data_IF_405238314707
#
_entry.id   IF_405238314707
#
_cell.length_a   1.000
_cell.length_b   1.000
_cell.length_c   1.000
_cell.angle_alpha   90.00
_cell.angle_beta   90.00
_cell.angle_gamma   90.00
#
_symmetry.space_group_name_H-M   'P 1'
#
loop_
_entity.id
_entity.type
_entity.pdbx_description
1 polymer ?
#
# COMPACT_ATOMS: atom_id res chain seq x y z
N UNK A 1 -34.60 -23.47 2.29
CA UNK A 1 -33.45 -24.70 2.92
C UNK A 1 -31.99 -24.72 2.24
N UNK A 2 -31.98 -25.05 0.97
CA UNK A 2 -30.26 -25.30 0.22
C UNK A 2 -30.07 -23.72 0.04
N UNK A 3 -30.84 -22.94 -0.49
CA UNK A 3 -30.46 -21.43 -0.75
C UNK A 3 -30.11 -20.68 -0.02
N UNK A 4 -31.05 -20.62 1.60
CA UNK A 4 -30.70 -20.03 2.68
C UNK A 4 -29.11 -20.38 3.20
N UNK A 5 -28.62 -21.45 3.34
CA UNK A 5 -27.26 -22.12 3.68
C UNK A 5 -26.51 -21.39 2.74
N UNK A 6 -26.63 -21.61 1.01
CA UNK A 6 -25.93 -21.04 0.56
C UNK A 6 -25.85 -19.54 0.89
N UNK A 7 -26.53 -18.61 1.03
CA UNK A 7 -26.25 -17.30 1.14
C UNK A 7 -25.66 -16.85 2.52
N UNK A 8 -26.22 -17.46 3.48
CA UNK A 8 -25.04 -17.40 4.74
C UNK A 8 -23.56 -17.81 4.57
N UNK A 9 -23.32 -18.55 3.74
CA UNK A 9 -21.93 -19.02 3.71
C UNK A 9 -21.42 -17.11 2.68
N UNK A 10 -21.97 -17.09 1.94
CA UNK A 10 -21.58 -15.52 1.30
C UNK A 10 -21.53 -14.40 2.57
N UNK A 11 -22.50 -14.48 3.43
CA UNK A 11 -22.42 -13.54 4.73
C UNK A 11 -21.54 -13.32 5.10
N UNK A 12 -20.76 -14.79 5.42
CA UNK A 12 -19.86 -14.66 6.57
C UNK A 12 -18.21 -13.91 5.77
N UNK A 13 -18.10 -13.68 4.56
CA UNK A 13 -17.68 -13.17 4.16
C UNK A 13 -18.05 -11.77 4.12
N UNK A 14 -19.11 -11.15 3.83
CA UNK A 14 -19.29 -9.74 4.24
C UNK A 14 -19.42 -9.27 5.85
N UNK A 15 -19.48 -10.24 6.56
CA UNK A 15 -19.48 -10.26 8.24
C UNK A 15 -17.37 -10.00 8.22
N UNK A 16 -17.06 -10.40 7.91
CA UNK A 16 -15.39 -10.23 8.00
C UNK A 16 -14.90 -9.46 7.65
N UNK A 17 -15.45 -8.56 6.40
CA UNK A 17 -15.03 -7.62 5.96
C UNK A 17 -15.91 -6.19 6.79
N UNK A 18 -16.44 -6.59 7.69
CA UNK A 18 -17.68 -5.55 7.69
C UNK A 18 -16.69 -4.58 9.20
N UNK A 19 -15.60 -4.07 9.26
CA UNK A 19 -14.76 -3.15 9.93
C UNK A 19 -13.60 -2.79 9.92
N UNK A 20 -13.93 -1.24 9.96
CA UNK A 20 -12.42 -0.74 9.53
C UNK A 20 -11.20 -1.23 9.53
N UNK A 21 -11.05 -1.89 11.03
CA UNK A 21 -9.95 -1.70 11.00
C UNK A 21 -9.45 -3.55 10.57
N UNK A 22 -10.26 -4.26 10.00
CA UNK A 22 -10.04 -5.51 9.27
C UNK A 22 -9.81 -4.97 7.93
N UNK A 23 -10.57 -3.85 7.11
CA UNK A 23 -10.45 -3.55 5.75
C UNK A 23 -9.08 -3.05 5.72
N UNK A 24 -8.47 -2.15 7.12
CA UNK A 24 -6.78 -1.76 6.83
C UNK A 24 -6.11 -2.75 7.06
N UNK A 25 -6.23 -3.86 7.58
CA UNK A 25 -5.30 -5.08 7.84
C UNK A 25 -4.81 -5.82 6.24
N UNK A 26 -6.03 -5.93 5.67
CA UNK A 26 -6.15 -5.90 4.06
C UNK A 26 -5.67 -5.54 3.67
N UNK A 27 -6.00 -3.95 3.46
CA UNK A 27 -4.67 -3.21 2.55
C UNK A 27 -3.45 -3.58 3.07
N UNK A 28 -3.24 -3.65 4.66
CA UNK A 28 -1.51 -4.07 4.56
C UNK A 28 -1.23 -5.31 4.26
N UNK A 29 -2.02 -6.31 4.06
CA UNK A 29 -1.79 -7.41 3.56
C UNK A 29 -1.48 -7.58 2.23
N UNK A 30 -2.43 -6.75 1.08
CA UNK A 30 -2.49 -6.59 -0.27
C UNK A 30 -0.41 -6.36 -0.91
N UNK A 31 0.07 -5.79 0.49
CA UNK A 31 1.45 -5.13 0.43
C UNK A 31 2.48 -6.01 0.78
N UNK A 32 1.54 -7.76 0.88
CA UNK A 32 3.05 -8.26 1.32
C UNK A 32 2.89 -8.90 2.67
N UNK A 33 3.52 -10.21 3.29
CA UNK A 33 3.11 -11.05 4.58
C UNK A 33 4.23 -10.32 5.25
N UNK A 34 3.56 -10.04 6.56
CA UNK A 34 4.00 -9.59 7.70
C UNK A 34 3.51 -10.06 9.06
N UNK A 35 4.62 -9.75 10.60
CA UNK A 35 4.17 -10.20 11.65
C UNK A 35 2.43 -9.42 11.89
N UNK A 36 2.32 -9.88 13.00
CA UNK A 36 1.28 -9.51 13.34
C UNK A 36 1.70 -8.01 14.28
N UNK A 37 3.20 -8.05 14.89
CA UNK A 37 3.53 -6.73 15.75
C UNK A 37 3.69 -6.24 14.56
N UNK A 38 3.98 -5.76 13.58
CA UNK A 38 4.24 -4.71 12.00
C UNK A 38 2.94 -4.37 12.15
N UNK A 39 1.85 -5.81 11.55
CA UNK A 39 0.13 -4.98 11.59
C UNK A 39 -0.58 -3.90 12.43
N UNK A 40 0.25 -4.73 13.84
CA UNK A 40 -0.71 -3.97 14.74
C UNK A 40 0.33 -2.10 14.62
N UNK A 41 1.45 -1.80 14.62
CA UNK A 41 2.44 -1.08 14.59
C UNK A 41 1.55 -0.07 13.48
N UNK A 42 1.57 -0.93 12.34
CA UNK A 42 1.19 -0.23 10.91
C UNK A 42 -0.70 -0.02 11.05
N UNK A 43 -1.03 -0.51 12.00
CA UNK A 43 -3.05 0.19 11.68
C UNK A 43 -3.26 0.77 12.95
N UNK A 44 -1.84 1.39 13.65
CA UNK A 44 -1.96 2.40 15.54
C UNK A 44 -2.92 1.17 16.00
N UNK A 45 -3.00 -0.31 16.17
CA UNK A 45 -3.42 -1.04 17.39
C UNK A 45 -2.34 -1.70 18.14
N UNK A 46 -3.17 -2.11 19.31
CA UNK A 46 -2.30 -3.05 20.05
C UNK A 46 -2.17 -3.99 19.60
N UNK A 47 -1.39 -4.97 19.79
CA UNK A 47 -0.84 -6.47 18.99
C UNK A 47 -2.22 -7.20 19.24
N UNK A 48 -2.73 -7.11 21.08
CA UNK A 48 -3.71 -7.89 20.96
C UNK A 48 -5.24 -7.75 19.96
N UNK A 49 -5.21 -6.70 20.33
CA UNK A 49 -6.52 -6.35 19.20
C UNK A 49 -6.57 -6.94 17.63
N UNK A 50 -5.20 -6.34 17.02
CA UNK A 50 -4.34 -6.86 15.92
C UNK A 50 -4.68 -8.45 15.83
N UNK A 51 -4.34 -9.35 16.02
CA UNK A 51 -4.62 -10.66 16.85
C UNK A 51 -6.23 -10.93 16.99
N UNK A 52 -6.88 -10.49 17.40
CA UNK A 52 -8.06 -10.32 17.56
C UNK A 52 -8.79 -10.31 16.25
N UNK A 53 -8.70 -9.17 15.45
CA UNK A 53 -9.08 -8.93 14.36
C UNK A 53 -8.66 -9.91 13.00
N UNK A 54 -7.46 -10.13 13.04
CA UNK A 54 -6.51 -11.27 12.24
C UNK A 54 -7.57 -12.76 12.55
N UNK A 55 -7.53 -12.93 13.90
CA UNK A 55 -8.20 -14.17 13.85
C UNK A 55 -9.92 -14.28 13.18
N UNK A 56 -10.35 -12.77 13.35
CA UNK A 56 -11.49 -13.40 12.32
C UNK A 56 -11.59 -13.34 10.87
N UNK A 57 -10.20 -12.79 10.50
CA UNK A 57 -10.38 -12.59 8.86
C UNK A 57 -9.71 -14.23 8.36
N UNK A 58 -9.32 -14.65 9.62
CA UNK A 58 -8.25 -16.14 9.28
C UNK A 58 -9.52 -17.11 9.35
N UNK A 59 -11.24 -16.80 10.47
CA UNK A 59 -11.86 -17.95 10.46
C UNK A 59 -12.59 -17.54 8.70
N UNK A 60 -12.71 -16.98 8.66
CA UNK A 60 -13.29 -16.48 7.35
C UNK A 60 -12.30 -16.78 6.22
N UNK A 61 -11.24 -17.41 6.35
CA UNK A 61 -10.51 -17.89 5.07
C UNK A 61 -9.39 -16.70 4.27
N UNK A 62 -9.90 -15.35 4.83
CA UNK A 62 -9.25 -14.29 3.69
C UNK A 62 -7.68 -14.43 4.14
N UNK A 63 -7.25 -14.87 4.88
CA UNK A 63 -5.78 -14.65 5.50
C UNK A 63 -5.20 -16.37 6.18
N UNK A 64 -3.77 -16.34 5.88
CA UNK A 64 -3.38 -17.12 6.15
C UNK A 64 -2.10 -17.10 7.37
N UNK A 65 -1.66 -17.89 8.36
CA UNK A 65 -0.67 -17.97 9.14
C UNK A 65 0.52 -18.77 8.64
N UNK A 66 1.48 -18.33 8.95
CA UNK A 66 2.81 -18.89 8.84
C UNK A 66 3.89 -18.91 10.20
N UNK A 67 4.55 -19.55 11.09
CA UNK A 67 5.20 -19.60 12.13
C UNK A 67 6.60 -19.48 11.55
N UNK A 68 7.16 -18.72 12.40
CA UNK A 68 8.88 -18.50 12.08
C UNK A 68 9.25 -18.53 13.86
N UNK A 69 9.93 -19.35 14.68
CA UNK A 69 10.12 -19.04 15.88
C UNK A 69 9.42 -18.29 16.83
N UNK A 70 9.16 -17.52 17.22
CA UNK A 70 7.88 -16.97 18.62
C UNK A 70 7.22 -16.09 17.57
N UNK A 71 7.21 -15.71 16.39
CA UNK A 71 6.95 -14.46 15.54
C UNK A 71 5.79 -15.46 14.72
N UNK A 72 4.60 -14.95 14.39
CA UNK A 72 3.43 -15.17 13.78
C UNK A 72 3.09 -14.23 12.39
N UNK A 73 3.75 -14.61 11.13
CA UNK A 73 3.63 -13.85 9.54
C UNK A 73 2.10 -14.33 9.48
N UNK A 74 1.42 -13.28 8.81
CA UNK A 74 0.27 -12.94 8.03
C UNK A 74 0.36 -12.62 6.97
N UNK A 75 -0.66 -13.59 6.10
CA UNK A 75 -0.49 -13.20 4.16
C UNK A 75 -1.82 -13.35 3.93
N UNK A 76 -2.35 -12.76 2.85
CA UNK A 76 -3.47 -12.95 2.33
C UNK A 76 -3.84 -14.63 1.64
N UNK A 77 -4.52 -14.91 1.79
CA UNK A 77 -5.46 -16.84 1.42
C UNK A 77 -4.67 -16.58 -0.48
N UNK A 78 -5.42 -15.44 -1.01
CA UNK A 78 -4.87 -15.64 -2.25
C UNK A 78 -5.28 -13.93 -2.69
N UNK A 79 -4.96 -13.74 -4.28
CA UNK A 79 -5.23 -12.45 -4.98
C UNK A 79 -6.68 -11.83 -4.95
N UNK A 80 -7.42 -13.07 -5.11
CA UNK A 80 -8.83 -12.68 -4.97
C UNK A 80 -9.30 -11.57 -3.70
N UNK A 81 -8.61 -11.88 -2.29
CA UNK A 81 -9.35 -11.08 -1.25
C UNK A 81 -7.90 -9.36 -1.78
N UNK A 82 -7.42 -9.38 -2.04
CA UNK A 82 -6.88 -8.47 -2.50
C UNK A 82 -8.14 -7.43 -3.46
N UNK A 83 -8.24 -8.01 -4.21
CA UNK A 83 -9.44 -8.35 -5.45
C UNK A 83 -11.42 -7.33 -4.77
N UNK A 84 -11.09 -8.19 -3.67
CA UNK A 84 -12.09 -7.77 -3.19
C UNK A 84 -12.05 -6.35 -2.37
N UNK A 85 -10.68 -6.34 -1.74
CA UNK A 85 -10.36 -5.05 -0.95
C UNK A 85 -10.55 -3.92 -2.46
N UNK A 86 -10.04 -3.96 -3.29
CA UNK A 86 -10.02 -2.85 -4.08
C UNK A 86 -11.53 -3.04 -4.52
N UNK A 87 -12.16 -3.51 -5.10
CA UNK A 87 -13.87 -3.30 -5.16
C UNK A 87 -14.18 -2.96 -3.80
N UNK A 88 -13.95 -3.11 -2.84
CA UNK A 88 -15.03 -1.99 -1.65
C UNK A 88 -14.70 -0.85 -1.88
N UNK A 89 -13.38 -0.08 -1.85
CA UNK A 89 -12.32 0.68 -1.96
C UNK A 89 -12.82 1.38 -3.02
N UNK A 90 -13.01 1.22 -3.78
CA UNK A 90 -13.53 1.31 -5.63
C UNK A 90 -14.96 2.12 -5.28
N UNK A 91 -15.79 1.00 -4.79
CA UNK A 91 -17.44 1.32 -4.71
C UNK A 91 -17.37 2.55 -3.79
N UNK A 92 -16.70 2.14 -2.77
CA UNK A 92 -16.84 3.18 -1.84
C UNK A 92 -16.70 5.04 -2.56
N UNK A 93 -15.18 4.86 -2.72
CA UNK A 93 -15.33 6.19 -3.49
C UNK A 93 -16.14 6.41 -4.31
N UNK A 94 -16.52 5.53 -5.37
CA UNK A 94 -17.79 6.01 -6.03
C UNK A 94 -18.94 6.51 -5.56
N UNK A 95 -19.37 5.81 -4.67
CA UNK A 95 -20.57 6.33 -3.55
C UNK A 95 -20.51 6.78 -2.60
N UNK A 96 -19.62 7.66 -1.90
CA UNK A 96 -19.85 8.36 -0.58
C UNK A 96 -18.47 9.39 -0.73
N UNK A 97 -19.19 10.35 -1.23
CA UNK A 97 -18.57 11.83 -1.16
C UNK A 97 -17.53 11.86 -0.66
N UNK A 98 -18.13 12.16 0.95
CA UNK A 98 -17.14 11.74 1.84
C UNK A 98 -15.81 11.29 1.55
N UNK A 99 -15.85 10.24 1.04
CA UNK A 99 -14.31 9.58 0.61
C UNK A 99 -13.05 10.33 -0.58
N UNK A 100 -14.15 11.38 -1.17
CA UNK A 100 -13.59 12.33 -2.01
C UNK A 100 -13.18 13.98 -0.91
N UNK A 101 -13.73 14.00 -0.22
CA UNK A 101 -13.77 15.39 1.00
C UNK A 101 -12.67 14.93 1.63
N UNK A 102 -12.58 13.83 2.47
CA UNK A 102 -11.19 13.40 3.76
C UNK A 102 -9.97 13.50 2.51
N UNK A 103 -10.15 12.82 1.48
CA UNK A 103 -9.12 12.86 0.55
C UNK A 103 -8.67 14.15 0.04
N UNK A 104 -9.62 15.27 -0.33
CA UNK A 104 -9.21 16.44 -0.96
C UNK A 104 -8.36 17.59 0.43
N UNK A 105 -9.11 17.27 1.80
CA UNK A 105 -8.47 17.80 2.49
C UNK A 105 -7.43 17.43 3.23
N UNK A 106 -6.72 16.28 2.90
CA UNK A 106 -5.65 15.68 2.95
C UNK A 106 -4.89 16.12 1.80
N UNK A 107 -4.90 15.77 0.87
CA UNK A 107 -3.79 15.73 -0.22
C UNK A 107 -3.97 17.09 -1.10
N UNK A 108 -5.05 17.85 -1.32
CA UNK A 108 -4.87 19.28 -1.78
C UNK A 108 -3.69 20.40 -1.01
N UNK A 109 -4.01 20.11 0.25
CA UNK A 109 -3.22 20.78 1.43
C UNK A 109 -1.59 20.21 0.95
N UNK A 110 -1.05 19.68 0.30
CA UNK A 110 0.37 19.11 0.29
C UNK A 110 0.80 19.10 -1.09
N UNK A 111 -0.08 18.79 -2.15
CA UNK A 111 0.50 18.41 -3.18
C UNK A 111 -0.52 19.23 -4.62
N UNK A 112 0.40 20.30 -5.00
CA UNK A 112 -0.34 21.13 -5.73
C UNK A 112 0.14 20.99 -7.48
N UNK A 113 0.81 19.87 -7.56
CA UNK A 113 1.89 19.04 -8.88
C UNK A 113 0.32 17.99 -9.06
N UNK A 114 -0.38 17.91 -10.24
CA UNK A 114 -0.71 16.81 -10.80
C UNK A 114 0.12 15.46 -10.99
N UNK A 115 -0.67 13.90 -10.14
CA UNK A 115 0.14 13.04 -10.10
C UNK A 115 0.86 12.58 -11.26
N UNK A 116 1.84 11.35 -11.34
CA UNK A 116 1.84 11.08 -12.58
C UNK A 116 1.25 9.54 -12.46
N UNK A 117 0.93 9.05 -13.94
CA UNK A 117 0.21 8.05 -14.39
C UNK A 117 1.12 6.73 -14.50
N UNK A 118 0.59 5.65 -14.27
CA UNK A 118 1.80 4.77 -14.77
C UNK A 118 1.83 4.48 -16.33
N UNK A 119 1.26 4.62 -17.31
CA UNK A 119 2.04 5.27 -18.84
C UNK A 119 3.17 6.08 -19.05
N UNK A 120 3.07 7.28 -17.86
CA UNK A 120 3.80 8.24 -18.02
C UNK A 120 5.10 8.07 -17.32
N UNK A 121 5.08 7.03 -16.32
CA UNK A 121 5.86 6.73 -15.23
C UNK A 121 7.07 5.44 -16.16
N UNK A 122 6.45 4.82 -16.92
CA UNK A 122 6.87 3.46 -17.58
C UNK A 122 7.54 4.26 -18.89
N UNK A 123 7.00 5.48 -19.48
CA UNK A 123 7.77 5.89 -20.74
C UNK A 123 8.57 6.70 -20.61
N UNK A 124 8.76 7.12 -19.00
CA UNK A 124 10.08 8.26 -18.61
C UNK A 124 11.13 7.15 -17.98
N UNK A 125 10.96 6.04 -17.36
CA UNK A 125 11.71 5.42 -16.40
C UNK A 125 13.16 4.82 -17.52
N UNK A 126 12.53 4.48 -18.67
CA UNK A 126 13.51 3.60 -19.74
C UNK A 126 14.58 5.32 -20.15
N UNK A 127 14.10 6.45 -20.22
CA UNK A 127 15.15 7.30 -20.88
C UNK A 127 16.13 8.11 -19.60
N UNK A 128 15.90 7.22 -17.90
CA UNK A 128 16.67 7.74 -17.10
C UNK A 128 16.99 9.10 -16.75
N UNK A 129 15.50 9.99 -17.16
CA UNK A 129 14.79 11.08 -16.53
C UNK A 129 14.21 11.31 -15.23
N UNK A 130 13.85 10.23 -15.05
CA UNK A 130 13.03 10.16 -13.46
C UNK A 130 13.57 9.03 -12.60
N UNK A 131 13.86 9.43 -11.32
CA UNK A 131 14.27 8.67 -10.20
C UNK A 131 13.07 8.03 -9.46
N UNK A 132 12.50 6.67 -10.11
CA UNK A 132 11.43 6.20 -8.78
C UNK A 132 12.22 5.77 -7.53
N UNK A 133 10.92 6.36 -6.81
CA UNK A 133 11.40 6.16 -4.98
C UNK A 133 10.11 5.70 -4.56
N UNK A 134 10.48 4.42 -3.86
CA UNK A 134 9.42 3.56 -2.85
C UNK A 134 10.26 4.01 -1.81
N UNK A 135 8.80 5.09 -0.95
CA UNK A 135 9.03 5.19 0.51
C UNK A 135 8.23 4.52 1.21
N UNK A 136 7.73 3.15 1.09
CA UNK A 136 7.36 2.24 1.87
C UNK A 136 8.05 1.62 3.04
N UNK A 137 7.72 0.72 4.16
CA UNK A 137 8.73 0.32 4.91
C UNK A 137 9.72 -0.89 3.76
N UNK A 138 11.06 -0.96 4.40
CA UNK A 138 11.80 -1.89 3.28
C UNK A 138 11.14 -3.60 3.20
N UNK A 139 10.45 -3.75 4.31
CA UNK A 139 10.32 -5.21 4.13
C UNK A 139 9.06 -5.20 2.79
N UNK A 140 8.32 -4.38 2.74
CA UNK A 140 7.42 -4.19 1.69
C UNK A 140 8.07 -3.95 0.10
N UNK A 141 9.12 -2.81 0.48
CA UNK A 141 10.00 -2.82 -1.21
C UNK A 141 10.40 -4.48 -1.20
N UNK A 142 11.06 -5.31 -0.34
CA UNK A 142 11.54 -6.25 -0.71
C UNK A 142 10.26 -7.47 -1.04
N UNK A 143 9.21 -7.65 -0.32
CA UNK A 143 8.16 -8.05 -0.84
C UNK A 143 7.73 -8.12 -2.61
N UNK A 144 8.29 -6.86 -2.68
CA UNK A 144 7.56 -6.76 -4.10
C UNK A 144 7.48 -4.91 -4.38
N UNK A 145 8.28 -4.71 -5.57
CA UNK A 145 8.15 -2.96 -5.71
C UNK A 145 8.54 -3.18 -7.22
N UNK A 146 8.84 -1.86 -7.67
CA UNK A 146 8.80 -1.61 -9.40
C UNK A 146 9.93 -1.43 -9.59
N UNK A 147 10.45 -2.16 -10.91
CA UNK A 147 12.04 -2.27 -11.44
C UNK A 147 12.51 -1.09 -11.49
N UNK A 148 13.52 -1.31 -10.47
CA UNK A 148 14.91 0.19 -10.87
C UNK A 148 14.70 1.26 -9.86
N UNK A 149 13.29 1.07 -8.69
CA UNK A 149 12.88 2.23 -7.74
C UNK A 149 14.20 2.38 -6.71
N UNK A 150 14.41 3.28 -6.45
CA UNK A 150 14.98 3.37 -5.14
C UNK A 150 14.28 3.10 -3.93
N UNK A 151 14.48 2.13 -3.05
CA UNK A 151 14.09 2.12 -1.90
C UNK A 151 14.82 3.27 -0.29
N UNK A 152 13.86 4.33 -0.12
CA UNK A 152 14.43 4.59 0.85
C UNK A 152 12.56 5.18 1.43
N UNK A 153 12.69 4.54 2.71
CA UNK A 153 11.35 4.15 3.19
C UNK A 153 11.15 5.70 3.90
N UNK A 154 9.94 6.19 4.31
CA UNK A 154 9.83 7.63 4.78
C UNK A 154 10.77 8.12 5.83
N UNK A 155 10.68 7.16 7.05
CA UNK A 155 11.14 7.25 8.18
C UNK A 155 13.04 8.16 7.98
N UNK A 156 12.99 7.12 7.25
CA UNK A 156 14.76 7.15 6.84
C UNK A 156 15.30 8.45 5.44
N UNK A 157 14.07 8.76 5.14
CA UNK A 157 14.14 10.16 4.29
C UNK A 157 14.93 11.65 3.75
N UNK A 158 15.09 12.12 5.25
CA UNK A 158 15.71 13.05 5.96
C UNK A 158 17.07 12.74 5.67
N UNK A 159 17.25 11.71 6.44
CA UNK A 159 19.00 11.29 6.00
C UNK A 159 19.73 10.82 5.05
N UNK A 160 18.83 10.19 3.95
CA UNK A 160 19.13 9.66 3.11
C UNK A 160 19.16 10.16 1.36
N UNK A 161 18.00 11.48 1.38
CA UNK A 161 17.86 12.44 0.33
C UNK A 161 19.44 12.80 -0.20
N UNK A 162 19.86 13.10 0.42
CA UNK A 162 21.64 14.09 -0.11
C UNK A 162 21.82 13.10 -0.82
N UNK A 163 22.22 11.61 -0.88
CA UNK A 163 22.57 11.13 -1.57
C UNK A 163 21.57 11.01 -3.59
N UNK A 164 20.48 11.27 -3.04
CA UNK A 164 19.94 11.42 -4.53
C UNK A 164 20.39 12.75 -5.47
N UNK A 165 20.23 12.26 -6.86
CA UNK A 165 20.53 12.96 -7.67
C UNK A 165 20.11 14.33 -7.91
N UNK A 166 20.25 15.76 -7.78
CA UNK A 166 19.53 16.88 -7.48
C UNK A 166 19.17 17.72 -8.80
N UNK A 167 19.41 17.02 -10.01
CA UNK A 167 18.91 17.35 -11.14
C UNK A 167 17.64 16.64 -12.00
N UNK A 168 17.27 15.56 -11.24
CA UNK A 168 16.49 14.26 -11.57
C UNK A 168 15.01 15.05 -10.99
N UNK A 169 13.66 14.39 -11.82
CA UNK A 169 12.75 14.49 -11.05
C UNK A 169 12.87 12.90 -10.03
N UNK A 170 11.66 12.79 -9.19
CA UNK A 170 11.87 12.16 -8.23
C UNK A 170 10.17 12.30 -8.25
N UNK A 171 9.84 11.03 -8.65
CA UNK A 171 8.50 9.98 -8.26
C UNK A 171 8.54 9.12 -7.06
N UNK A 172 7.98 9.49 -6.72
CA UNK A 172 7.51 8.74 -5.17
C UNK A 172 6.21 8.32 -5.37
N UNK A 173 6.14 7.15 -4.96
CA UNK A 173 5.13 5.96 -4.85
C UNK A 173 5.40 5.39 -3.16
N UNK A 174 3.33 5.02 -3.04
CA UNK A 174 3.70 4.05 -2.07
C UNK A 174 2.47 3.11 -2.15
N UNK A 175 1.67 2.70 -0.95
CA UNK A 175 0.65 1.97 -1.11
C UNK A 175 -0.46 1.85 -1.79
N UNK A 176 -1.36 3.21 -2.29
CA UNK A 176 -2.08 3.48 -2.74
C UNK A 176 -2.40 4.75 -2.69
N UNK A 177 -3.20 4.94 -3.71
CA UNK A 177 -4.38 6.55 -3.99
C UNK A 177 -4.26 7.42 -2.33
N UNK A 178 -4.73 6.75 -1.21
CA UNK A 178 -5.04 6.91 -0.43
C UNK A 178 -3.63 6.91 0.88
N UNK A 179 -2.84 6.63 0.81
CA UNK A 179 -1.50 6.42 1.65
C UNK A 179 -0.62 7.73 1.56
N UNK A 180 -0.76 8.28 2.99
CA UNK A 180 -0.25 9.18 3.30
C UNK A 180 1.43 9.13 3.14
N UNK A 181 1.74 8.31 3.32
CA UNK A 181 3.65 8.23 2.79
C UNK A 181 4.25 8.93 1.67
N UNK A 182 3.60 8.84 0.68
CA UNK A 182 3.92 9.81 -0.68
C UNK A 182 3.64 11.10 -0.80
N UNK A 183 2.97 11.54 -0.37
CA UNK A 183 2.65 13.37 -0.08
C UNK A 183 3.70 13.96 0.91
N UNK A 184 3.85 12.89 2.48
CA UNK A 184 4.50 13.57 3.18
C UNK A 184 6.01 13.29 2.67
N UNK A 185 6.66 12.45 2.31
CA UNK A 185 7.40 12.81 1.34
C UNK A 185 8.03 13.00 0.33
N UNK A 186 6.90 13.90 -0.70
CA UNK A 186 7.15 15.18 -1.32
C UNK A 186 7.36 16.33 -0.78
N UNK A 187 6.71 16.12 -0.06
CA UNK A 187 6.36 17.54 1.16
C UNK A 187 7.51 18.03 1.25
N UNK A 188 8.30 16.91 2.50
CA UNK A 188 9.91 16.75 2.51
C UNK A 188 10.80 17.14 1.26
N UNK A 189 11.12 16.29 0.38
CA UNK A 189 11.75 16.08 -0.69
C UNK A 189 11.66 17.44 -1.58
N UNK A 190 10.16 18.26 -1.30
CA UNK A 190 10.24 19.77 -2.13
C UNK A 190 10.89 20.74 -1.30
N UNK A 191 10.63 20.13 0.34
CA UNK A 191 11.14 21.28 1.14
C UNK A 191 12.72 21.60 1.06
N UNK A 192 13.23 20.73 0.53
CA UNK A 192 15.11 20.70 0.14
C UNK A 192 15.29 20.49 -1.01
N UNK A 193 14.53 21.12 -1.84
CA UNK A 193 14.63 21.73 -3.29
C UNK A 193 14.70 20.49 -4.47
N UNK A 194 14.15 19.70 -4.22
CA UNK A 194 13.57 18.74 -4.97
C UNK A 194 12.85 18.58 -6.39
N UNK A 195 12.72 18.41 -7.57
CA UNK A 195 11.55 18.42 -8.59
C UNK A 195 10.68 17.25 -7.76
N UNK A 196 9.63 16.88 -7.23
CA UNK A 196 9.30 15.86 -7.10
C UNK A 196 7.26 15.51 -7.34
N UNK A 197 7.07 14.44 -8.10
CA UNK A 197 5.89 14.50 -7.70
C UNK A 197 5.35 12.99 -7.44
N UNK A 198 3.98 12.74 -6.79
CA UNK A 198 3.72 11.26 -6.85
C UNK A 198 2.93 10.67 -8.13
N UNK A 199 3.34 9.10 -7.65
CA UNK A 199 2.88 8.16 -8.56
C UNK A 199 1.08 8.70 -8.34
N UNK A 200 0.09 8.19 -9.30
CA UNK A 200 -1.25 8.45 -8.88
C UNK A 200 -1.60 7.31 -7.97
N UNK A 201 -1.35 5.99 -8.37
CA UNK A 201 -1.29 5.08 -7.89
C UNK A 201 0.02 4.18 -6.45
N UNK A 202 -0.32 3.28 -6.20
CA UNK A 202 0.33 2.25 -5.33
C UNK A 202 1.08 1.60 -5.90
N UNK A 203 1.83 0.40 -5.65
CA UNK A 203 2.43 -0.45 -6.14
C UNK A 203 1.89 -1.79 -6.39
N UNK A 204 0.65 -1.85 -5.21
CA UNK A 204 -0.66 -3.12 -5.81
C UNK A 204 -1.56 -2.84 -6.79
N UNK A 205 -2.06 -1.34 -6.97
CA UNK A 205 -2.35 -0.98 -8.41
C UNK A 205 -1.22 -1.35 -9.43
N UNK A 206 -0.47 -1.19 -9.96
CA UNK A 206 1.06 -1.41 -10.30
C UNK A 206 0.90 -2.93 -10.81
N UNK A 207 0.98 -3.69 -9.44
CA UNK A 207 0.82 -5.16 -9.97
C UNK A 207 -0.74 -5.88 -10.45
N UNK A 208 -1.77 -5.33 -9.74
CA UNK A 208 -3.18 -5.17 -10.25
C UNK A 208 -2.86 -5.02 -12.20
N UNK A 209 -2.50 -4.07 -12.58
CA UNK A 209 -2.26 -3.97 -14.04
C UNK A 209 -1.77 -4.89 -15.05
N UNK A 210 -0.92 -5.87 -14.34
CA UNK A 210 0.61 -6.68 -14.83
C UNK A 210 1.73 -6.27 -15.36
N UNK A 211 1.77 -5.58 -14.57
CA UNK A 211 3.04 -4.45 -14.89
C UNK A 211 4.13 -5.59 -14.32
N UNK A 212 5.74 -5.00 -14.50
CA UNK A 212 6.90 -5.70 -14.01
C UNK A 212 6.84 -5.57 -12.64
N UNK A 213 7.77 -6.30 -12.34
CA UNK A 213 7.62 -6.60 -10.49
C UNK A 213 9.09 -7.45 -9.95
N UNK A 214 9.63 -6.09 -9.36
CA UNK A 214 10.69 -6.77 -9.07
C UNK A 214 10.85 -7.09 -7.19
N UNK A 215 11.63 -8.31 -7.13
CA UNK A 215 11.72 -8.31 -5.59
C UNK A 215 13.10 -8.69 -4.39
N UNK A 216 12.98 -8.80 -3.68
CA UNK A 216 14.25 -8.96 -2.71
C UNK A 216 14.81 -7.19 -2.88
N UNK A 217 16.30 -6.92 -2.58
CA UNK A 217 16.59 -5.83 -2.60
C UNK A 217 17.69 -5.86 -3.65
N UNK A 218 17.34 -4.61 -5.01
CA UNK A 218 18.01 -4.66 -6.14
C UNK A 218 19.10 -3.32 -5.54
N UNK A 219 19.66 -3.30 -4.24
CA UNK A 219 20.53 -2.39 -4.00
C UNK A 219 21.85 -3.11 -3.83
N UNK A 220 22.09 -3.38 -5.02
CA UNK A 220 23.74 -3.83 -5.21
C UNK A 220 24.67 -3.24 -6.15
#
# INVERSE_FOLDING_TARGET
>A
MVKDGLYEQFARIGKAVAHSKRIELLDLLCQGERSVEILAEAASMSIGNASAQLRVLREARLVETRKEGTRVFYRLADDAVCELFFLLRDLAADRYGEVDRVVRDFFDARDDLEPVDQDELLARAGDGGVIVLDVRPREEYEAGHIPGAVSIPLADLEGRMAGLPRGAEIVAYCRGPYCVLAPEALALLRAHGFAARRLEDGFPEWRRAGLPVAVGDESS
#
